data_IF_695491283739
#
_entry.id   IF_695491283739
#
_cell.length_a   1.000
_cell.length_b   1.000
_cell.length_c   1.000
_cell.angle_alpha   90.00
_cell.angle_beta   90.00
_cell.angle_gamma   90.00
#
_symmetry.space_group_name_H-M   'P 1'
#
loop_
_entity.id
_entity.type
_entity.pdbx_description
1 polymer ?
#
# COMPACT_ATOMS: atom_id res chain seq x y z
N UNK A 1 80.55 19.96 0.23
CA UNK A 1 79.15 20.90 -0.41
C UNK A 1 78.19 19.68 -0.60
N UNK A 2 77.06 19.69 0.37
CA UNK A 2 76.21 18.62 0.62
C UNK A 2 74.79 19.43 -0.14
N UNK A 3 74.31 19.00 -0.85
CA UNK A 3 73.01 19.44 -1.37
C UNK A 3 71.76 18.52 -0.60
N UNK A 4 71.15 19.55 0.26
CA UNK A 4 69.76 19.76 0.82
C UNK A 4 68.91 19.53 -0.14
N UNK A 5 67.69 18.51 -0.76
CA UNK A 5 66.51 18.56 -1.19
C UNK A 5 65.46 18.86 -0.32
N UNK A 6 64.37 19.94 -0.91
CA UNK A 6 63.76 20.47 -0.28
C UNK A 6 62.49 19.45 -0.76
N UNK A 7 62.11 18.55 -0.27
CA UNK A 7 60.94 17.88 -0.77
C UNK A 7 59.28 18.64 -0.30
N UNK A 8 58.86 19.07 -1.13
CA UNK A 8 57.50 20.15 -1.17
C UNK A 8 56.44 18.64 -0.89
N UNK A 9 56.19 18.74 0.38
CA UNK A 9 54.41 18.46 0.57
C UNK A 9 53.40 18.94 0.07
N UNK A 10 52.83 18.30 -1.20
CA UNK A 10 51.52 18.97 -1.56
C UNK A 10 50.27 18.59 -0.83
N UNK A 11 49.60 19.18 0.34
CA UNK A 11 48.98 18.65 0.52
C UNK A 11 47.65 18.78 -0.12
N UNK A 12 47.29 17.66 -0.67
CA UNK A 12 45.71 17.11 -1.04
C UNK A 12 44.88 17.52 -0.30
N UNK A 13 43.79 18.96 0.03
CA UNK A 13 42.57 18.73 0.70
C UNK A 13 41.46 18.27 -0.65
N UNK A 14 41.08 16.95 -0.16
CA UNK A 14 39.75 16.55 -0.50
C UNK A 14 39.46 17.17 0.23
N UNK A 15 38.51 18.29 -0.62
CA UNK A 15 37.30 18.64 -0.24
C UNK A 15 36.11 17.77 -0.32
N UNK A 16 35.87 16.95 1.40
CA UNK A 16 34.67 16.39 1.86
C UNK A 16 33.61 16.95 1.35
N UNK A 17 33.20 17.15 -0.04
CA UNK A 17 31.54 17.80 -0.72
C UNK A 17 30.50 17.38 0.63
N UNK A 18 30.19 17.83 1.58
CA UNK A 18 29.13 17.54 2.92
C UNK A 18 28.42 17.28 2.25
N UNK A 19 27.93 16.31 1.89
CA UNK A 19 26.36 16.29 0.81
C UNK A 19 25.03 16.21 1.56
N UNK A 20 24.58 17.24 0.98
CA UNK A 20 23.26 17.59 2.21
C UNK A 20 22.40 15.95 2.23
N UNK A 21 22.48 15.83 4.02
CA UNK A 21 21.56 14.66 3.99
C UNK A 21 20.51 14.49 3.92
N UNK A 22 19.77 13.17 3.40
CA UNK A 22 17.75 13.50 2.92
C UNK A 22 17.44 12.91 4.18
N UNK A 23 16.53 13.64 3.91
CA UNK A 23 15.18 13.23 5.19
C UNK A 23 14.67 12.34 4.87
N UNK A 24 14.85 11.22 5.30
CA UNK A 24 14.01 9.77 4.72
C UNK A 24 13.08 9.17 5.57
N UNK A 25 12.08 8.72 5.30
CA UNK A 25 11.21 8.07 6.14
C UNK A 25 12.02 6.53 6.84
N UNK A 26 11.40 6.10 7.85
CA UNK A 26 11.69 4.74 8.37
C UNK A 26 11.93 3.69 6.48
N UNK A 27 13.29 2.84 6.97
CA UNK A 27 13.89 2.33 5.81
C UNK A 27 13.68 3.20 4.58
N UNK A 28 13.30 4.27 4.57
CA UNK A 28 13.60 4.89 3.26
C UNK A 28 14.67 5.19 2.58
N UNK A 29 14.26 4.84 1.51
CA UNK A 29 15.38 4.94 0.21
C UNK A 29 15.46 6.04 -0.63
N UNK A 30 17.00 6.44 -0.72
CA UNK A 30 17.45 7.73 -1.62
C UNK A 30 16.61 7.91 -2.65
N UNK A 31 15.98 9.34 -2.88
CA UNK A 31 15.20 9.53 -3.57
C UNK A 31 15.55 9.47 -5.19
N UNK A 32 15.36 8.63 -6.30
CA UNK A 32 16.26 9.28 -7.66
C UNK A 32 15.33 10.45 -8.61
N UNK A 33 15.42 11.51 -8.33
CA UNK A 33 14.78 12.72 -8.61
C UNK A 33 14.99 12.67 -10.35
N UNK A 34 15.85 12.44 -10.40
CA UNK A 34 16.21 12.18 -12.37
C UNK A 34 15.68 11.49 -12.86
N UNK A 35 14.72 10.49 -12.38
CA UNK A 35 13.80 9.54 -12.89
C UNK A 35 12.62 10.48 -13.35
N UNK A 36 12.00 11.84 -12.73
CA UNK A 36 10.83 12.40 -12.87
C UNK A 36 11.15 13.04 -14.50
N UNK A 37 12.39 13.08 -14.91
CA UNK A 37 12.31 13.97 -15.87
C UNK A 37 12.11 12.94 -17.44
N UNK A 38 11.65 11.99 -16.87
CA UNK A 38 11.34 10.96 -18.36
C UNK A 38 9.78 11.34 -18.36
N UNK A 39 9.01 12.34 -17.36
CA UNK A 39 7.43 13.03 -17.10
C UNK A 39 7.14 14.30 -17.55
N UNK A 40 8.00 15.05 -18.57
CA UNK A 40 8.29 16.16 -18.62
C UNK A 40 7.00 16.41 -19.83
N UNK A 41 6.77 17.55 -19.47
CA UNK A 41 5.19 17.74 -20.30
C UNK A 41 4.55 16.43 -20.79
N UNK A 42 4.30 15.57 -19.71
CA UNK A 42 3.12 14.72 -19.64
C UNK A 42 1.69 14.74 -19.04
N UNK A 43 1.58 16.08 -18.38
CA UNK A 43 0.42 16.80 -17.88
C UNK A 43 0.63 18.17 -17.67
N UNK A 44 -1.14 18.51 -17.78
CA UNK A 44 -1.34 20.31 -17.90
C UNK A 44 -1.34 20.43 -16.17
N UNK A 45 -0.97 22.09 -16.04
CA UNK A 45 -1.04 22.51 -14.81
C UNK A 45 -2.42 22.14 -14.22
N UNK A 46 -3.25 22.55 -15.08
CA UNK A 46 -4.88 22.42 -14.27
C UNK A 46 -5.10 20.67 -13.60
N UNK A 47 -4.46 19.81 -14.46
CA UNK A 47 -4.80 18.22 -13.94
C UNK A 47 -3.38 18.04 -12.81
N UNK A 48 -2.26 18.91 -12.58
CA UNK A 48 -1.20 18.61 -12.01
C UNK A 48 -1.85 18.96 -10.60
N UNK A 49 -2.19 20.65 -10.78
CA UNK A 49 -3.14 21.18 -9.19
C UNK A 49 -4.36 20.08 -8.88
N UNK A 50 -5.10 19.81 -9.46
CA UNK A 50 -6.47 19.00 -9.38
C UNK A 50 -5.69 17.72 -8.48
N UNK A 51 -4.59 17.06 -8.96
CA UNK A 51 -4.39 15.88 -8.64
C UNK A 51 -3.61 15.62 -7.23
N UNK A 52 -2.86 16.78 -7.18
CA UNK A 52 -2.11 17.29 -5.85
C UNK A 52 -2.65 17.85 -4.61
N UNK A 53 -3.85 18.54 -5.43
CA UNK A 53 -4.67 19.36 -3.87
C UNK A 53 -6.08 18.16 -3.84
N UNK A 54 -6.55 17.62 -4.76
CA UNK A 54 -7.61 17.31 -4.59
C UNK A 54 -8.11 15.63 -4.63
N UNK A 55 -6.75 15.04 -4.92
CA UNK A 55 -6.55 13.66 -5.01
C UNK A 55 -5.40 13.00 -3.91
N UNK A 56 -4.37 13.20 -3.55
CA UNK A 56 -2.96 13.25 -3.21
C UNK A 56 -3.20 14.03 -1.85
N UNK A 57 -3.58 15.62 -1.78
CA UNK A 57 -3.16 15.73 -0.67
C UNK A 57 -4.48 16.77 -0.26
N UNK A 58 -5.84 16.20 -0.35
CA UNK A 58 -6.55 16.81 0.20
C UNK A 58 -7.17 17.36 1.51
N UNK A 59 -5.57 17.14 2.44
CA UNK A 59 -5.81 18.34 3.84
C UNK A 59 -4.58 19.11 3.50
N UNK A 60 -4.24 19.29 2.58
CA UNK A 60 -2.90 20.39 1.77
C UNK A 60 -1.97 20.01 2.34
N UNK A 61 -0.86 20.91 1.89
CA UNK A 61 0.49 20.72 2.27
C UNK A 61 1.46 21.84 2.61
N UNK A 62 2.90 22.25 2.76
CA UNK A 62 3.19 22.64 2.89
C UNK A 62 3.65 23.74 1.79
N UNK A 63 3.64 25.38 1.88
CA UNK A 63 3.78 25.54 0.11
C UNK A 63 5.21 25.86 0.22
N UNK A 64 6.20 25.54 0.25
CA UNK A 64 8.19 25.61 0.10
C UNK A 64 8.10 24.05 -0.19
N UNK A 65 7.18 23.33 -0.43
CA UNK A 65 7.27 22.06 -0.41
C UNK A 65 7.08 21.99 -2.18
N UNK A 66 6.08 21.91 -2.58
CA UNK A 66 5.48 22.28 -3.98
C UNK A 66 4.94 23.40 -4.61
N UNK A 67 5.54 24.67 -5.79
CA UNK A 67 5.46 25.43 -5.94
C UNK A 67 4.67 25.16 -7.17
N UNK A 68 3.67 25.64 -7.44
CA UNK A 68 2.48 25.55 -9.15
C UNK A 68 2.37 26.63 -9.51
N UNK A 69 3.49 27.39 -10.54
CA UNK A 69 3.37 28.50 -11.45
C UNK A 69 2.67 27.89 -13.13
N UNK A 70 2.46 28.85 -14.04
CA UNK A 70 1.97 28.74 -14.88
C UNK A 70 2.11 27.54 -16.29
N UNK A 71 3.37 27.56 -16.15
CA UNK A 71 4.00 26.64 -17.21
C UNK A 71 5.04 25.65 -16.46
N UNK A 72 5.02 25.25 -14.79
CA UNK A 72 5.73 24.96 -14.31
C UNK A 72 5.88 24.08 -12.88
N UNK A 73 5.89 23.01 -12.65
CA UNK A 73 5.85 23.03 -10.91
C UNK A 73 7.44 22.42 -10.17
N UNK A 74 7.89 23.42 -9.34
CA UNK A 74 9.32 23.35 -8.28
C UNK A 74 8.69 22.48 -7.24
N UNK A 75 9.34 21.33 -7.27
CA UNK A 75 9.41 20.44 -6.16
C UNK A 75 10.46 20.86 -5.36
N UNK A 76 10.51 20.63 -3.77
CA UNK A 76 11.70 20.70 -3.08
C UNK A 76 12.26 18.96 -3.04
N UNK A 77 13.52 19.20 -3.59
CA UNK A 77 14.39 17.55 -3.69
C UNK A 77 14.82 17.11 -2.22
N UNK A 78 15.51 18.13 -1.55
CA UNK A 78 15.84 18.06 0.19
C UNK A 78 16.21 19.51 0.24
N UNK A 79 15.42 19.28 1.73
CA UNK A 79 15.44 20.65 2.93
C UNK A 79 16.61 21.25 3.16
N UNK A 80 17.51 20.40 3.52
CA UNK A 80 18.96 21.43 4.07
C UNK A 80 19.65 21.93 2.68
N UNK A 81 19.84 21.67 1.78
CA UNK A 81 20.34 22.22 0.71
C UNK A 81 19.81 22.90 -0.72
N UNK A 82 18.20 23.33 -0.12
CA UNK A 82 16.83 24.08 -0.92
C UNK A 82 17.17 23.53 -2.44
N UNK A 83 17.26 22.33 -2.89
CA UNK A 83 17.35 21.85 -4.03
C UNK A 83 16.68 21.19 -4.48
N UNK A 84 16.01 21.96 -5.53
CA UNK A 84 14.85 21.52 -6.61
C UNK A 84 14.62 21.37 -7.85
N UNK A 85 13.83 20.19 -7.96
CA UNK A 85 13.37 20.00 -9.26
C UNK A 85 12.49 20.31 -9.80
N UNK A 86 12.64 20.79 -11.37
CA UNK A 86 11.06 21.47 -11.91
C UNK A 86 10.88 20.43 -13.04
N UNK A 87 9.57 20.33 -13.02
CA UNK A 87 8.65 19.51 -14.06
C UNK A 87 7.67 20.66 -14.59
N UNK A 88 7.74 20.84 -16.08
CA UNK A 88 7.56 21.26 -17.16
C UNK A 88 6.10 20.68 -17.50
N UNK A 89 4.87 21.42 -17.40
CA UNK A 89 3.74 21.28 -17.72
C UNK A 89 3.31 21.24 -19.03
N UNK A 90 2.51 20.39 -19.56
CA UNK A 90 2.40 20.59 -20.98
C UNK A 90 1.22 21.86 -21.64
N UNK A 91 1.29 22.41 -22.52
CA UNK A 91 0.49 23.18 -23.15
C UNK A 91 -0.74 23.21 -23.61
N UNK A 92 -0.85 21.61 -23.43
CA UNK A 92 -2.59 21.74 -23.11
C UNK A 92 -2.44 20.06 -23.89
N UNK A 93 -3.42 19.55 -23.62
CA UNK A 93 -4.00 17.82 -23.76
C UNK A 93 -3.18 17.43 -24.92
N UNK A 94 -3.33 18.02 -26.35
CA UNK A 94 -3.24 17.40 -27.40
C UNK A 94 -1.85 17.79 -27.94
N UNK A 95 -1.65 18.26 -27.06
CA UNK A 95 0.80 18.55 -26.60
C UNK A 95 1.33 17.38 -25.72
N UNK A 96 0.60 16.85 -24.98
CA UNK A 96 1.03 16.11 -23.89
C UNK A 96 1.90 14.88 -24.28
N UNK A 97 3.40 14.48 -23.57
CA UNK A 97 3.99 13.63 -24.11
C UNK A 97 3.51 12.35 -23.02
N UNK A 98 3.29 11.24 -24.43
CA UNK A 98 3.03 9.95 -23.73
C UNK A 98 3.43 9.86 -22.38
N UNK A 99 2.72 9.37 -21.46
CA UNK A 99 2.97 9.03 -20.00
C UNK A 99 3.51 7.74 -19.91
N UNK A 100 5.03 7.78 -19.66
CA UNK A 100 5.88 6.55 -19.13
C UNK A 100 5.39 5.22 -17.95
N UNK A 101 4.64 4.65 -17.94
CA UNK A 101 4.60 3.68 -17.41
C UNK A 101 4.72 1.95 -16.75
N UNK A 102 5.09 1.41 -15.83
CA UNK A 102 5.12 0.26 -16.18
C UNK A 102 4.36 -0.78 -16.16
N UNK A 103 3.05 -0.30 -16.31
CA UNK A 103 2.10 -0.92 -16.25
C UNK A 103 1.01 -0.76 -17.76
N UNK A 104 -0.29 -1.30 -17.78
CA UNK A 104 -1.23 -1.04 -19.01
C UNK A 104 -2.41 -0.40 -18.24
N UNK A 105 -2.78 0.47 -18.73
CA UNK A 105 -4.27 0.86 -18.68
C UNK A 105 -5.15 0.01 -19.25
N UNK A 106 -6.63 0.28 -18.99
CA UNK A 106 -7.39 -1.03 -19.71
C UNK A 106 -7.86 -0.72 -20.90
N UNK A 107 -7.94 0.28 -20.92
CA UNK A 107 -8.10 0.87 -22.85
C UNK A 107 -6.56 0.62 -23.65
N UNK A 108 -5.48 0.52 -23.08
CA UNK A 108 -4.52 -0.32 -24.07
C UNK A 108 -4.48 -1.53 -24.02
N UNK A 109 -4.87 -2.41 -23.41
CA UNK A 109 -5.16 -3.70 -23.22
C UNK A 109 -5.61 -4.12 -24.74
N UNK A 110 -5.95 -5.45 -25.67
CA UNK A 110 -5.90 -5.86 -26.31
C UNK A 110 -7.77 -6.07 -26.23
N UNK A 111 -8.56 -6.05 -27.59
CA UNK A 111 -10.08 -6.25 -27.39
C UNK A 111 -10.22 -7.64 -26.20
N UNK A 112 -11.40 -7.44 -25.59
CA UNK A 112 -11.85 -8.39 -24.51
C UNK A 112 -12.66 -9.47 -25.41
N UNK A 113 -12.26 -10.71 -25.11
CA UNK A 113 -13.01 -11.49 -25.48
C UNK A 113 -14.08 -12.34 -24.72
N UNK A 114 -14.93 -13.00 -24.90
CA UNK A 114 -16.34 -12.94 -24.18
C UNK A 114 -16.15 -13.80 -23.15
N UNK A 115 -15.52 -15.08 -23.66
CA UNK A 115 -15.52 -15.91 -22.49
C UNK A 115 -13.95 -15.90 -21.50
N UNK A 116 -13.38 -14.87 -22.27
CA UNK A 116 -12.05 -14.60 -21.24
C UNK A 116 -12.06 -13.00 -20.83
N UNK A 117 -12.79 -12.61 -20.13
CA UNK A 117 -12.92 -10.89 -20.45
C UNK A 117 -11.71 -10.42 -19.55
N UNK A 118 -10.59 -11.01 -18.96
CA UNK A 118 -9.52 -10.94 -18.41
C UNK A 118 -8.20 -10.99 -19.05
N UNK A 119 -8.71 -11.82 -20.39
CA UNK A 119 -7.63 -11.54 -21.55
C UNK A 119 -6.19 -10.42 -21.29
N UNK A 120 -5.16 -10.69 -21.34
CA UNK A 120 -3.79 -9.60 -21.13
C UNK A 120 -4.09 -9.27 -20.24
N UNK A 121 -4.46 -9.26 -18.81
CA UNK A 121 -4.56 -7.50 -18.23
C UNK A 121 -3.28 -9.11 -16.74
N UNK A 122 -2.36 -8.24 -16.45
CA UNK A 122 -1.30 -9.20 -15.23
C UNK A 122 -1.56 -8.36 -14.11
N UNK A 123 -1.90 -9.49 -12.97
CA UNK A 123 -2.80 -9.11 -11.75
C UNK A 123 -1.80 -10.10 -10.99
N UNK A 124 -1.25 -8.81 -9.87
CA UNK A 124 -0.28 -9.76 -8.66
C UNK A 124 -1.61 -9.57 -7.27
N UNK A 125 -1.50 -10.94 -6.98
CA UNK A 125 -2.34 -11.18 -5.38
C UNK A 125 -1.54 -10.78 -4.71
N UNK A 126 -1.35 -9.83 -3.54
CA UNK A 126 -0.98 -9.45 -2.24
C UNK A 126 -2.06 -9.72 -1.22
N UNK A 127 -1.83 -11.20 -0.88
CA UNK A 127 -2.60 -11.25 0.60
C UNK A 127 -1.43 -10.40 1.65
N UNK A 128 -2.60 -9.59 2.74
CA UNK A 128 -1.97 -8.83 3.54
C UNK A 128 -1.50 -9.83 4.80
N UNK A 129 -0.65 -8.74 5.58
CA UNK A 129 0.11 -9.43 6.56
C UNK A 129 0.98 -10.60 6.54
N UNK A 130 1.33 -11.34 7.33
CA UNK A 130 1.51 -12.82 7.48
C UNK A 130 1.22 -13.66 8.62
N UNK A 131 1.32 -14.86 7.96
CA UNK A 131 0.59 -15.98 8.52
C UNK A 131 0.90 -16.80 9.50
N UNK A 132 0.53 -17.73 10.02
CA UNK A 132 1.38 -19.01 11.04
C UNK A 132 1.76 -18.75 11.85
N UNK A 133 3.19 -18.87 12.60
CA UNK A 133 3.86 -18.47 13.68
C UNK A 133 3.97 -16.80 13.68
N UNK A 134 3.90 -16.26 12.78
CA UNK A 134 4.41 -14.62 12.62
C UNK A 134 2.99 -13.79 12.96
N UNK A 135 2.21 -14.67 13.24
CA UNK A 135 0.37 -13.64 13.27
C UNK A 135 0.68 -13.27 14.71
N UNK A 136 0.77 -13.19 15.85
CA UNK A 136 1.35 -13.32 17.03
C UNK A 136 2.01 -11.92 16.99
N UNK A 137 3.19 -11.59 16.33
CA UNK A 137 3.60 -10.66 16.31
C UNK A 137 3.52 -9.59 15.84
N UNK A 138 2.42 -9.64 14.21
CA UNK A 138 1.69 -8.52 13.95
C UNK A 138 0.42 -8.10 14.76
N UNK A 139 -0.07 -8.90 15.11
CA UNK A 139 -1.27 -8.94 16.52
C UNK A 139 -2.52 -8.47 15.56
N UNK A 140 -1.94 -9.75 14.25
CA UNK A 140 -3.25 -9.84 13.28
C UNK A 140 -3.85 -11.20 14.03
N UNK A 141 -4.08 -11.21 14.94
CA UNK A 141 -4.29 -12.69 15.49
C UNK A 141 -4.98 -12.66 16.80
N UNK A 142 -6.31 -13.65 16.46
CA UNK A 142 -7.17 -13.95 18.05
C UNK A 142 -7.53 -15.17 18.31
N UNK A 143 -7.83 -15.77 19.54
CA UNK A 143 -8.81 -16.69 19.40
C UNK A 143 -9.98 -16.46 20.93
N UNK A 144 -11.15 -16.98 20.43
CA UNK A 144 -12.39 -17.37 21.34
C UNK A 144 -12.17 -18.81 21.80
N UNK A 145 -12.25 -18.90 23.11
CA UNK A 145 -12.07 -20.34 24.02
C UNK A 145 -11.43 -21.30 23.07
N UNK A 146 -11.81 -22.36 22.62
CA UNK A 146 -10.75 -23.66 22.19
C UNK A 146 -11.08 -23.74 20.40
N UNK A 147 -11.47 -22.70 20.04
CA UNK A 147 -11.74 -22.59 18.31
C UNK A 147 -10.11 -22.42 18.15
N UNK A 148 -10.32 -22.79 16.96
CA UNK A 148 -9.17 -22.90 15.71
C UNK A 148 -8.56 -21.31 15.80
N UNK A 149 -7.44 -20.62 16.08
CA UNK A 149 -6.87 -19.43 15.95
C UNK A 149 -7.66 -18.39 14.56
N UNK A 150 -7.64 -17.18 14.61
CA UNK A 150 -7.91 -16.74 13.72
C UNK A 150 -6.87 -15.60 13.23
N UNK A 151 -6.18 -15.96 11.97
CA UNK A 151 -4.65 -14.75 11.63
C UNK A 151 -4.74 -14.57 10.41
N UNK A 152 -5.13 -13.51 10.20
CA UNK A 152 -5.79 -12.12 8.85
C UNK A 152 -4.30 -12.84 7.96
N UNK A 153 -3.80 -12.98 8.29
CA UNK A 153 -2.15 -13.54 7.12
C UNK A 153 -2.93 -14.88 6.83
N UNK A 154 -3.18 -15.89 7.25
CA UNK A 154 -3.91 -16.88 6.44
C UNK A 154 -4.63 -17.17 5.88
N UNK A 155 -5.93 -15.96 6.42
CA UNK A 155 -7.05 -15.66 5.73
C UNK A 155 -7.14 -15.19 4.06
N UNK A 156 -6.17 -14.08 4.39
CA UNK A 156 -5.89 -13.32 3.14
C UNK A 156 -5.04 -14.02 2.52
N UNK A 157 -4.35 -15.34 2.26
CA UNK A 157 -3.35 -16.00 1.81
C UNK A 157 -4.39 -17.00 0.91
N UNK A 158 -5.30 -17.62 1.71
CA UNK A 158 -6.62 -18.73 1.63
C UNK A 158 -7.19 -17.74 0.40
N UNK A 159 -7.83 -16.86 0.62
CA UNK A 159 -8.61 -16.01 -0.42
C UNK A 159 -7.69 -15.96 -1.64
N UNK A 160 -6.38 -15.40 -1.27
CA UNK A 160 -5.72 -15.50 -2.61
C UNK A 160 -5.61 -16.49 -3.42
N UNK A 161 -5.51 -17.97 -3.19
CA UNK A 161 -5.42 -18.99 -3.39
C UNK A 161 -6.60 -19.49 -4.41
N UNK A 162 -8.07 -19.07 -3.66
CA UNK A 162 -9.19 -19.44 -4.61
C UNK A 162 -9.49 -18.67 -5.65
N UNK A 163 -9.07 -16.92 -5.60
CA UNK A 163 -9.05 -16.27 -5.97
C UNK A 163 -8.37 -16.39 -7.80
N UNK A 164 -6.73 -16.98 -7.51
CA UNK A 164 -6.18 -16.86 -8.60
C UNK A 164 -6.34 -17.81 -9.63
N UNK A 165 -6.97 -19.23 -9.15
CA UNK A 165 -7.38 -19.58 -10.15
C UNK A 165 -8.80 -19.51 -11.08
N UNK A 166 -9.94 -18.57 -10.41
CA UNK A 166 -10.78 -17.94 -10.99
C UNK A 166 -10.37 -16.82 -11.63
N UNK A 167 -9.30 -16.23 -11.72
CA UNK A 167 -8.64 -14.87 -12.43
C UNK A 167 -8.10 -15.55 -13.89
N UNK A 168 -7.68 -16.53 -13.62
CA UNK A 168 -6.49 -17.43 -14.51
C UNK A 168 -7.61 -18.08 -15.53
N UNK A 169 -8.79 -18.77 -15.31
CA UNK A 169 -10.15 -18.80 -16.20
C UNK A 169 -10.83 -18.08 -17.09
N UNK A 170 -10.80 -16.53 -16.24
CA UNK A 170 -11.13 -15.86 -16.70
C UNK A 170 -9.98 -15.02 -18.08
N UNK A 171 -8.99 -15.37 -18.29
CA UNK A 171 -7.90 -15.37 -19.05
C UNK A 171 -6.63 -14.41 -18.34
N UNK A 172 -6.50 -13.88 -16.75
CA UNK A 172 -5.41 -13.13 -16.33
C UNK A 172 -4.28 -13.75 -16.28
N UNK A 173 -3.69 -13.33 -16.25
CA UNK A 173 -2.09 -13.46 -15.81
C UNK A 173 -1.34 -13.26 -14.14
N UNK A 174 -1.75 -14.15 -13.50
CA UNK A 174 -1.92 -13.92 -11.76
C UNK A 174 -0.55 -14.50 -11.35
N UNK A 175 0.06 -13.40 -10.68
CA UNK A 175 1.20 -13.91 -10.20
C UNK A 175 0.81 -13.44 -8.22
N UNK A 176 1.71 -14.23 -7.50
CA UNK A 176 1.24 -13.82 -5.98
C UNK A 176 2.75 -13.08 -5.62
N UNK A 177 2.61 -11.93 -4.43
CA UNK A 177 3.29 -11.17 -3.77
C UNK A 177 4.06 -12.09 -2.65
N UNK A 178 2.96 -12.61 -2.18
CA UNK A 178 3.62 -14.06 -1.48
C UNK A 178 2.72 -15.40 -1.56
N UNK A 179 3.14 -16.37 -1.33
CA UNK A 179 2.39 -17.70 -1.72
C UNK A 179 1.98 -18.43 -0.37
N UNK A 180 2.91 -18.48 0.92
CA UNK A 180 3.53 -19.29 2.05
C UNK A 180 3.25 -17.99 2.92
N UNK A 181 3.29 -19.13 4.15
CA UNK A 181 3.05 -17.55 5.35
C UNK A 181 4.51 -17.09 5.67
N UNK A 182 5.48 -17.35 5.08
CA UNK A 182 6.76 -17.21 5.02
C UNK A 182 6.96 -16.01 4.73
N UNK A 183 7.75 -14.87 5.65
CA UNK A 183 8.12 -13.39 4.98
C UNK A 183 9.17 -13.63 3.52
N UNK A 184 8.74 -13.17 3.12
CA UNK A 184 9.52 -12.51 1.31
C UNK A 184 11.01 -12.31 1.73
N UNK A 185 10.97 -10.82 2.91
CA UNK A 185 12.01 -10.21 3.17
C UNK A 185 13.29 -11.11 3.48
N UNK A 186 14.21 -11.23 3.57
CA UNK A 186 15.78 -11.88 3.94
C UNK A 186 15.70 -11.17 5.56
N UNK A 187 15.22 -10.77 5.90
CA UNK A 187 15.82 -9.27 7.53
C UNK A 187 14.44 -10.37 8.62
N UNK A 188 15.29 -10.16 9.13
CA UNK A 188 14.44 -10.49 10.96
C UNK A 188 14.27 -9.55 11.77
N UNK A 189 13.62 -9.65 12.79
CA UNK A 189 13.61 -8.67 13.87
C UNK A 189 14.61 -8.18 14.30
N UNK A 190 15.88 -9.66 14.67
CA UNK A 190 16.83 -8.81 15.30
C UNK A 190 17.87 -8.22 14.76
N UNK A 191 17.93 -8.30 12.89
CA UNK A 191 18.76 -7.39 12.38
C UNK A 191 17.86 -5.89 12.71
N UNK A 192 17.30 -5.59 13.19
CA UNK A 192 16.84 -4.14 13.18
C UNK A 192 17.07 -3.32 14.65
N UNK A 193 17.74 -4.38 15.54
CA UNK A 193 17.66 -4.27 17.06
C UNK A 193 18.51 -2.80 17.39
N UNK A 194 19.61 -2.28 16.64
CA UNK A 194 20.03 -1.44 16.69
C UNK A 194 19.48 0.13 16.19
N UNK A 195 18.81 -0.18 15.22
CA UNK A 195 17.96 0.64 14.70
C UNK A 195 16.99 0.99 15.04
N UNK A 196 15.99 0.22 15.91
CA UNK A 196 15.17 0.23 16.39
C UNK A 196 15.50 1.26 17.51
N UNK A 197 16.59 0.83 18.62
CA UNK A 197 17.01 1.58 19.66
C UNK A 197 17.41 2.83 18.98
N UNK A 198 17.79 3.03 18.58
CA UNK A 198 18.03 4.79 17.76
C UNK A 198 16.58 5.29 17.57
N UNK A 199 15.79 4.77 16.78
CA UNK A 199 14.40 5.30 16.78
C UNK A 199 13.41 5.81 18.27
N UNK A 200 14.04 4.64 19.26
CA UNK A 200 13.23 4.88 20.24
C UNK A 200 13.66 6.46 21.03
N UNK A 201 15.23 5.66 21.09
CA UNK A 201 15.68 7.25 21.53
C UNK A 201 15.36 8.55 21.15
N UNK A 202 15.44 8.68 19.79
CA UNK A 202 15.28 9.77 18.92
C UNK A 202 13.69 10.24 19.26
N UNK A 203 12.31 9.18 19.70
CA UNK A 203 11.40 9.31 20.15
C UNK A 203 11.32 9.90 21.30
N UNK A 204 12.07 9.91 22.03
CA UNK A 204 11.96 10.48 23.45
C UNK A 204 12.05 9.31 25.01
N UNK A 205 12.75 8.07 24.12
CA UNK A 205 12.71 6.80 25.21
C UNK A 205 14.50 6.81 25.14
N UNK A 206 15.02 7.43 26.25
CA UNK A 206 16.72 7.71 26.20
C UNK A 206 17.26 6.22 27.40
N UNK A 207 16.65 5.59 27.42
CA UNK A 207 16.95 4.17 28.03
C UNK A 207 15.62 3.14 27.09
N UNK A 208 16.09 2.91 25.99
CA UNK A 208 15.21 1.72 25.80
C UNK A 208 15.54 0.53 26.30
N UNK A 209 14.36 -0.48 27.00
CA UNK A 209 14.43 -1.60 27.60
C UNK A 209 14.64 -2.97 26.40
N UNK A 210 15.15 -3.77 26.47
CA UNK A 210 15.42 -4.25 25.22
C UNK A 210 14.19 -5.63 25.07
N UNK A 211 13.74 -6.16 25.92
CA UNK A 211 12.87 -7.31 25.53
C UNK A 211 11.33 -6.75 26.61
N UNK A 212 10.48 -7.52 26.29
CA UNK A 212 9.32 -7.88 26.71
C UNK A 212 9.20 -8.57 27.96
N UNK A 213 8.92 -8.58 28.45
CA UNK A 213 8.94 -9.87 30.02
C UNK A 213 7.30 -10.15 30.07
N UNK A 214 6.75 -9.16 29.56
CA UNK A 214 5.02 -9.49 30.04
C UNK A 214 4.03 -8.39 29.11
N UNK A 215 3.72 -10.18 28.14
CA UNK A 215 2.61 -9.42 27.13
C UNK A 215 1.96 -8.09 27.56
N UNK A 216 0.79 -8.27 28.47
CA UNK A 216 0.48 -7.00 28.92
C UNK A 216 1.33 -5.98 29.42
N UNK A 217 2.46 -5.74 29.19
CA UNK A 217 3.19 -4.55 29.90
C UNK A 217 2.99 -3.43 28.80
N UNK A 218 2.40 -2.45 29.93
CA UNK A 218 1.56 -1.24 29.13
C UNK A 218 2.31 -0.36 28.13
N UNK A 219 4.32 -0.64 28.54
CA UNK A 219 5.34 -0.04 27.40
C UNK A 219 5.67 -0.83 26.93
N UNK A 220 5.05 -2.02 26.19
CA UNK A 220 5.16 -2.91 25.38
C UNK A 220 6.37 -2.25 24.01
N UNK A 221 5.16 -1.07 23.53
CA UNK A 221 5.95 -0.27 22.74
C UNK A 221 7.19 0.45 22.45
N UNK A 222 7.31 0.58 24.01
CA UNK A 222 8.79 1.67 23.94
C UNK A 222 10.29 0.56 24.35
N UNK A 223 10.04 -1.17 23.61
CA UNK A 223 10.96 -1.61 23.66
C UNK A 223 11.50 -1.91 22.05
N UNK A 224 13.09 -2.49 22.86
CA UNK A 224 13.43 -2.85 21.53
C UNK A 224 13.17 -3.63 20.56
N UNK A 225 12.94 -4.93 21.38
CA UNK A 225 11.64 -6.34 20.53
C UNK A 225 10.64 -5.45 19.42
N UNK A 226 10.03 -4.99 20.09
CA UNK A 226 8.97 -4.63 19.67
C UNK A 226 9.34 -3.67 18.46
N UNK A 227 9.68 -2.46 18.86
CA UNK A 227 9.81 -1.42 17.40
C UNK A 227 11.14 -2.46 16.55
N UNK A 228 11.58 -3.30 16.85
CA UNK A 228 12.53 -4.51 15.45
C UNK A 228 10.68 -5.44 14.87
N UNK A 229 10.71 -5.68 15.57
CA UNK A 229 9.33 -6.15 15.11
C UNK A 229 8.46 -5.76 14.30
N UNK A 230 8.45 -4.49 14.65
CA UNK A 230 7.32 -3.36 13.49
C UNK A 230 8.31 -3.15 12.46
N UNK A 231 9.73 -2.90 12.19
CA UNK A 231 10.25 -2.63 11.46
C UNK A 231 10.56 -3.74 10.62
N UNK A 232 10.64 -5.11 10.97
CA UNK A 232 10.46 -5.97 9.99
C UNK A 232 8.85 -6.45 9.35
N UNK A 233 7.96 -6.48 9.83
CA UNK A 233 6.76 -6.87 8.85
C UNK A 233 6.18 -5.65 8.35
N UNK A 234 6.06 -4.19 9.11
CA UNK A 234 5.34 -3.31 8.43
C UNK A 234 6.55 -2.21 7.72
N UNK A 235 7.69 -2.41 7.73
CA UNK A 235 8.63 -1.91 6.68
C UNK A 235 9.39 -2.46 5.71
N UNK A 236 9.80 -3.60 6.17
CA UNK A 236 11.45 -4.22 5.20
C UNK A 236 10.57 -5.44 4.34
N UNK A 237 9.49 -5.87 5.19
CA UNK A 237 8.54 -7.21 4.56
C UNK A 237 7.83 -6.47 3.25
N UNK A 238 7.39 -4.93 3.63
CA UNK A 238 6.28 -4.47 2.61
C UNK A 238 7.07 -3.55 1.30
N UNK A 239 8.04 -3.38 1.70
CA UNK A 239 9.68 -2.85 0.97
C UNK A 239 9.80 -3.92 -0.14
N UNK A 240 10.05 -5.08 0.39
CA UNK A 240 10.38 -6.48 0.03
C UNK A 240 9.25 -6.30 -1.30
N UNK A 241 8.21 -6.49 -0.77
CA UNK A 241 7.15 -7.03 -1.57
C UNK A 241 7.20 -6.30 -2.91
N UNK A 242 7.33 -4.73 -2.57
CA UNK A 242 7.65 -3.88 -3.51
C UNK A 242 8.38 -3.59 -4.19
N UNK A 243 9.69 -4.13 -4.47
CA UNK A 243 10.73 -4.61 -4.73
C UNK A 243 10.30 -5.54 -5.95
N UNK A 244 9.85 -6.92 -5.56
CA UNK A 244 9.56 -7.73 -6.07
C UNK A 244 8.21 -7.84 -6.92
N UNK A 245 7.13 -6.76 -6.92
CA UNK A 245 6.60 -6.12 -7.52
C UNK A 245 6.88 -5.18 -8.83
N UNK A 246 7.78 -4.10 -8.44
CA UNK A 246 7.99 -3.25 -9.66
C UNK A 246 9.12 -4.07 -10.03
N UNK A 247 10.08 -4.88 -9.98
CA UNK A 247 11.17 -5.41 -10.28
C UNK A 247 10.97 -6.62 -11.03
N UNK A 248 10.41 -7.14 -10.96
CA UNK A 248 10.18 -9.06 -11.32
C UNK A 248 8.65 -9.19 -12.35
N UNK A 249 8.23 -9.12 -11.01
CA UNK A 249 6.40 -9.02 -11.15
C UNK A 249 5.93 -8.14 -12.71
N UNK A 250 5.94 -6.72 -12.80
CA UNK A 250 5.07 -5.66 -13.25
C UNK A 250 3.87 -5.99 -13.24
N UNK A 251 3.03 -6.30 -12.83
CA UNK A 251 1.84 -6.69 -12.97
C UNK A 251 0.70 -5.01 -13.37
N UNK A 252 -0.33 -5.14 -13.96
CA UNK A 252 -0.95 -3.63 -14.52
C UNK A 252 -1.99 -3.14 -13.03
N UNK A 253 -2.12 -4.02 -12.54
CA UNK A 253 -3.13 -3.83 -11.13
C UNK A 253 -1.89 -4.90 -10.09
N UNK A 254 -2.55 -4.42 -8.84
CA UNK A 254 -1.99 -5.58 -7.59
C UNK A 254 -3.31 -5.13 -6.73
N UNK A 255 -3.57 -6.37 -6.34
CA UNK A 255 -5.14 -6.65 -5.37
C UNK A 255 -4.02 -6.77 -3.74
N UNK A 256 -4.51 -5.86 -3.01
CA UNK A 256 -3.67 -6.11 -1.59
C UNK A 256 -5.42 -6.51 -0.93
N UNK A 257 -5.15 -7.92 -0.65
CA UNK A 257 -6.08 -8.98 0.34
C UNK A 257 -5.81 -8.37 1.52
N UNK A 258 -7.18 -7.53 2.46
CA UNK A 258 -7.20 -8.33 3.44
C UNK A 258 -8.37 -8.35 4.14
N UNK A 259 -8.54 -8.68 5.81
CA UNK A 259 -9.92 -8.07 6.55
C UNK A 259 -9.68 -7.19 7.22
N UNK A 260 -10.57 -6.75 7.72
CA UNK A 260 -11.04 -5.51 8.93
C UNK A 260 -11.14 -6.04 10.52
N UNK A 261 -10.59 -5.29 11.46
CA UNK A 261 -10.81 -5.62 12.59
C UNK A 261 -11.54 -4.34 13.26
N UNK A 262 -11.81 -4.67 14.07
CA UNK A 262 -12.95 -3.71 15.52
C UNK A 262 -12.13 -3.85 16.70
N UNK A 263 -11.72 -2.47 17.81
CA UNK A 263 -11.45 -2.83 18.86
C UNK A 263 -11.92 -4.11 19.50
N UNK A 264 -10.70 -4.72 19.79
CA UNK A 264 -10.73 -6.05 20.52
C UNK A 264 -11.78 -5.82 22.24
N UNK A 265 -12.01 -4.95 22.30
CA UNK A 265 -12.42 -4.80 24.20
C UNK A 265 -11.13 -5.09 25.32
N UNK A 266 -11.40 -5.63 26.16
CA UNK A 266 -10.93 -6.01 27.55
C UNK A 266 -10.06 -7.15 26.45
N UNK A 267 -8.63 -6.63 26.80
CA UNK A 267 -7.62 -7.97 26.15
C UNK A 267 -7.55 -9.62 26.80
N UNK A 268 -7.71 -9.32 28.02
CA UNK A 268 -8.21 -10.20 29.02
C UNK A 268 -9.40 -11.10 29.18
N UNK A 269 -10.54 -10.44 28.46
CA UNK A 269 -11.42 -10.78 28.06
C UNK A 269 -12.14 -10.34 27.21
N UNK A 270 -12.08 -10.69 26.43
CA UNK A 270 -12.02 -10.51 24.53
C UNK A 270 -13.84 -10.38 24.48
N UNK A 271 -14.53 -9.97 23.31
CA UNK A 271 -16.00 -10.20 22.74
C UNK A 271 -15.60 -9.66 21.56
N UNK A 272 -16.73 -10.64 20.79
CA UNK A 272 -16.78 -10.24 19.50
C UNK A 272 -17.68 -9.42 19.32
N UNK A 273 -17.73 -8.01 18.54
CA UNK A 273 -18.71 -7.39 17.82
C UNK A 273 -19.68 -7.45 17.03
N UNK A 274 -20.80 -6.79 17.06
CA UNK A 274 -21.95 -7.22 15.94
C UNK A 274 -21.38 -6.32 14.56
N UNK A 275 -20.12 -5.41 15.04
CA UNK A 275 -19.98 -4.17 13.52
C UNK A 275 -19.42 -5.57 12.78
N UNK A 276 -19.77 -4.96 11.36
CA UNK A 276 -19.11 -5.45 10.10
C UNK A 276 -19.50 -4.82 9.10
N UNK A 277 -18.73 -4.69 8.05
CA UNK A 277 -18.71 -3.65 7.45
C UNK A 277 -17.67 -3.91 6.27
N UNK A 278 -17.44 -3.07 5.10
CA UNK A 278 -17.05 -3.09 4.31
C UNK A 278 -15.72 -1.96 4.03
N UNK A 279 -15.13 -1.62 3.20
CA UNK A 279 -14.13 -0.44 2.36
C UNK A 279 -13.16 -1.26 1.90
N UNK A 280 -13.01 0.01 0.47
CA UNK A 280 -11.43 -0.21 -0.04
C UNK A 280 -10.89 0.77 -0.03
N UNK A 281 -9.37 0.60 -0.17
CA UNK A 281 -8.16 1.76 -0.12
C UNK A 281 -7.53 1.86 -1.45
N UNK A 282 -7.44 3.18 -1.88
CA UNK A 282 -6.46 3.86 -2.86
C UNK A 282 -5.68 4.69 -2.48
N UNK A 283 -4.61 5.32 -3.08
CA UNK A 283 -3.33 6.00 -2.87
C UNK A 283 -3.76 7.27 -2.62
N UNK A 284 -3.55 8.23 -1.70
CA UNK A 284 -3.71 9.66 -1.62
C UNK A 284 -3.85 10.18 -0.29
N UNK A 285 -4.46 11.20 0.14
CA UNK A 285 -4.51 11.80 1.72
C UNK A 285 -3.45 11.75 2.45
N UNK A 286 -2.32 11.75 1.97
CA UNK A 286 -1.15 12.48 2.42
C UNK A 286 -1.08 13.38 3.62
N UNK A 287 -0.50 13.58 4.63
CA UNK A 287 -0.16 14.40 5.25
C UNK A 287 0.93 15.10 5.07
N UNK A 288 0.99 16.41 5.71
CA UNK A 288 1.97 17.11 5.54
C UNK A 288 3.14 17.11 6.12
N UNK A 289 3.33 16.24 7.23
CA UNK A 289 4.28 15.92 8.10
C UNK A 289 5.07 14.87 7.63
N UNK A 290 3.91 14.01 6.56
CA UNK A 290 4.88 12.59 5.69
C UNK A 290 5.46 13.63 4.34
N UNK A 291 5.13 14.16 3.86
CA UNK A 291 5.49 15.18 2.78
C UNK A 291 6.75 15.61 2.92
N UNK A 292 7.18 16.39 4.37
CA UNK A 292 8.51 15.87 4.87
C UNK A 292 9.70 15.46 4.38
N UNK A 293 9.87 14.22 4.01
CA UNK A 293 10.04 13.58 4.27
C UNK A 293 10.96 13.18 2.43
N UNK A 294 11.41 13.09 2.11
CA UNK A 294 12.39 13.47 0.66
C UNK A 294 11.64 11.95 -0.32
N UNK A 295 11.79 11.18 0.73
CA UNK A 295 11.54 10.05 -0.21
C UNK A 295 9.90 9.57 -0.35
N UNK A 296 9.05 10.05 0.52
CA UNK A 296 7.29 10.04 0.42
C UNK A 296 7.52 11.03 -0.62
N UNK A 297 7.58 11.85 -0.72
CA UNK A 297 7.35 13.15 -1.61
C UNK A 297 8.05 12.63 -2.90
N UNK A 298 8.63 12.18 -3.05
CA UNK A 298 9.15 11.48 -4.46
C UNK A 298 8.05 10.95 -5.10
N UNK A 299 7.98 9.54 -4.04
CA UNK A 299 7.34 8.71 -4.33
C UNK A 299 5.79 8.36 -4.81
N UNK A 300 4.98 9.87 -4.15
CA UNK A 300 3.90 10.52 -4.12
C UNK A 300 3.79 11.46 -5.33
N UNK A 301 4.75 12.59 -5.48
CA UNK A 301 4.85 12.85 -7.08
C UNK A 301 4.90 11.75 -7.73
N UNK A 302 5.59 10.89 -7.92
CA UNK A 302 5.77 9.92 -8.99
C UNK A 302 4.85 9.10 -9.68
N UNK A 303 3.95 8.80 -8.52
CA UNK A 303 2.57 8.36 -8.40
C UNK A 303 1.66 8.85 -9.21
N UNK A 304 1.30 10.21 -8.67
CA UNK A 304 0.54 10.97 -9.55
C UNK A 304 0.64 11.29 -10.98
N UNK A 305 2.10 11.76 -11.12
CA UNK A 305 2.84 11.48 -12.90
C UNK A 305 2.42 10.26 -13.46
N UNK A 306 2.28 8.82 -12.85
CA UNK A 306 2.02 7.77 -13.77
C UNK A 306 0.88 7.94 -13.71
N UNK A 307 0.03 8.55 -13.53
CA UNK A 307 -1.84 8.94 -13.70
C UNK A 307 -2.25 7.38 -13.35
N UNK A 308 -2.06 6.97 -12.34
CA UNK A 308 -2.33 5.16 -11.75
C UNK A 308 -3.57 5.86 -11.22
N UNK A 309 -4.09 6.83 -10.39
CA UNK A 309 -5.33 7.28 -9.49
C UNK A 309 -7.09 7.12 -10.91
N UNK A 310 -6.34 7.46 -11.97
CA UNK A 310 -7.37 7.60 -13.17
C UNK A 310 -7.45 6.39 -13.34
N UNK A 311 -6.98 4.90 -13.51
CA UNK A 311 -7.38 3.69 -13.45
C UNK A 311 -8.16 3.32 -12.17
N UNK A 312 -7.03 3.40 -11.05
CA UNK A 312 -7.48 3.33 -9.61
C UNK A 312 -8.45 3.61 -8.96
N UNK A 313 -8.86 4.31 -8.83
CA UNK A 313 -10.69 4.79 -8.76
C UNK A 313 -11.67 4.11 -9.11
N UNK A 314 -11.79 4.37 -10.37
CA UNK A 314 -12.73 3.88 -11.05
C UNK A 314 -12.83 1.72 -11.04
N UNK A 315 -11.78 1.69 -10.90
CA UNK A 315 -11.85 0.13 -10.72
C UNK A 315 -11.96 -0.18 -9.03
N UNK A 316 -11.56 0.60 -8.15
CA UNK A 316 -12.17 0.19 -6.86
C UNK A 316 -13.42 0.90 -6.60
N UNK A 317 -14.23 1.80 -7.22
CA UNK A 317 -15.31 1.89 -6.95
C UNK A 317 -16.60 1.03 -8.00
N UNK A 318 -15.70 0.32 -8.95
CA UNK A 318 -16.40 -0.88 -9.63
C UNK A 318 -16.36 -2.26 -8.51
N UNK A 319 -15.43 -2.56 -7.89
CA UNK A 319 -15.19 -3.82 -7.13
C UNK A 319 -15.81 -3.39 -5.94
N UNK A 320 -15.41 -2.51 -5.31
CA UNK A 320 -16.68 -2.42 -3.97
C UNK A 320 -17.97 -2.31 -3.95
N UNK A 321 -18.84 -2.33 -5.09
CA UNK A 321 -20.34 -1.89 -5.55
C UNK A 321 -20.25 -4.16 -5.99
N UNK A 322 -19.39 -4.64 -6.36
CA UNK A 322 -19.86 -5.67 -6.88
C UNK A 322 -19.49 -6.80 -5.15
N UNK A 323 -18.63 -6.02 -4.18
CA UNK A 323 -18.55 -6.44 -2.67
C UNK A 323 -19.78 -6.51 -2.11
N UNK A 324 -19.96 -5.22 -2.23
CA UNK A 324 -21.42 -4.85 -1.60
C UNK A 324 -22.65 -5.30 -2.05
N UNK A 325 -22.88 -6.09 -3.02
CA UNK A 325 -23.77 -6.67 -3.57
C UNK A 325 -23.89 -8.01 -2.96
N UNK A 326 -22.60 -8.34 -3.13
CA UNK A 326 -22.27 -9.85 -2.28
C UNK A 326 -22.61 -10.05 -1.02
N UNK A 327 -21.60 -9.57 -0.37
CA UNK A 327 -21.73 -9.01 1.02
C UNK A 327 -22.80 -8.49 2.05
N UNK A 328 -23.56 -7.78 1.29
CA UNK A 328 -24.48 -6.88 2.25
C UNK A 328 -24.16 -6.31 3.07
N UNK A 329 -23.20 -5.47 3.37
CA UNK A 329 -22.16 -5.07 4.30
C UNK A 329 -22.05 -3.81 4.02
N UNK A 330 -22.50 -3.05 5.00
CA UNK A 330 -22.54 -1.10 5.32
C UNK A 330 -21.42 -0.87 4.98
N UNK A 331 -21.00 0.40 4.78
CA UNK A 331 -19.46 1.02 4.07
C UNK A 331 -19.05 1.00 5.43
N UNK A 332 -17.94 1.28 6.34
CA UNK A 332 -17.01 1.24 6.87
C UNK A 332 -16.90 3.14 7.24
N UNK A 333 -17.29 3.61 8.17
CA UNK A 333 -17.00 4.99 8.28
C UNK A 333 -15.98 5.72 8.98
N UNK A 334 -14.70 5.92 8.85
CA UNK A 334 -13.89 6.29 9.27
C UNK A 334 -14.10 7.47 10.19
N UNK A 335 -13.19 7.50 11.67
CA UNK A 335 -13.18 8.56 12.69
C UNK A 335 -13.01 9.43 11.78
N UNK A 336 -13.42 11.24 11.76
CA UNK A 336 -13.27 12.13 11.84
C UNK A 336 -11.61 12.23 11.97
N UNK A 337 -10.52 11.70 10.71
CA UNK A 337 -9.52 12.32 10.72
C UNK A 337 -8.86 12.79 9.24
N UNK A 338 -7.58 13.83 9.31
CA UNK A 338 -7.12 14.31 7.95
C UNK A 338 -5.93 12.73 7.55
N UNK A 339 -6.10 11.62 8.41
CA UNK A 339 -5.37 10.54 7.53
C UNK A 339 -5.94 9.50 6.10
N UNK A 340 -6.94 10.09 6.07
CA UNK A 340 -8.15 9.35 4.95
C UNK A 340 -9.13 10.61 4.20
N UNK A 341 -9.31 10.01 3.24
CA UNK A 341 -10.49 10.77 2.64
C UNK A 341 -11.58 10.02 1.84
N UNK A 342 -12.92 10.50 1.98
CA UNK A 342 -13.63 9.16 1.07
C UNK A 342 -13.84 9.60 -0.56
N UNK A 343 -13.69 9.04 -1.26
CA UNK A 343 -13.86 9.00 -2.16
C UNK A 343 -14.55 8.09 -3.27
N UNK A 344 -14.40 8.65 -4.59
CA UNK A 344 -15.27 7.68 -5.59
C UNK A 344 -16.82 8.05 -5.26
N UNK A 345 -18.08 7.05 -6.01
CA UNK A 345 -19.18 6.86 -5.97
C UNK A 345 -19.78 5.82 -5.56
N UNK A 346 -19.38 5.24 -5.27
CA UNK A 346 -19.79 3.50 -4.44
C UNK A 346 -20.17 4.03 -2.68
N UNK A 347 -19.42 4.80 -2.22
CA UNK A 347 -19.56 5.42 -0.89
C UNK A 347 -18.68 4.45 -0.11
N UNK A 348 -17.95 3.41 -0.83
CA UNK A 348 -16.83 2.43 0.27
C UNK A 348 -15.60 2.30 -0.31
N UNK A 349 -14.86 3.76 -0.96
CA UNK A 349 -13.73 3.88 -1.12
C UNK A 349 -13.33 4.68 -0.26
N UNK A 350 -12.17 4.93 -0.01
CA UNK A 350 -11.19 6.16 0.70
C UNK A 350 -9.50 5.90 0.26
N UNK A 351 -9.44 7.37 -0.09
CA UNK A 351 -7.98 7.52 -0.24
C UNK A 351 -7.06 7.62 1.18
N UNK A 352 -5.86 6.81 0.98
CA UNK A 352 -4.98 6.75 2.43
C UNK A 352 -3.83 6.59 1.51
N UNK A 353 -2.75 7.12 2.22
CA UNK A 353 -1.10 6.73 2.53
C UNK A 353 -0.38 5.57 3.18
N UNK A 354 -0.98 4.83 1.94
CA UNK A 354 -0.02 3.28 2.74
C UNK A 354 0.85 3.05 2.13
N UNK A 355 1.85 2.20 2.59
CA UNK A 355 3.41 1.72 2.36
C UNK A 355 2.61 1.20 1.10
N UNK A 356 2.06 0.09 1.09
CA UNK A 356 2.38 -0.74 -0.33
C UNK A 356 1.48 0.43 -1.45
N UNK A 357 0.98 1.09 -1.03
CA UNK A 357 -0.18 1.82 -2.17
C UNK A 357 1.00 2.77 -2.59
N UNK A 358 1.92 3.46 -1.74
CA UNK A 358 2.60 4.46 -1.97
C UNK A 358 4.16 3.95 -2.73
N UNK A 359 4.55 2.44 -2.70
CA UNK A 359 5.50 2.23 -3.30
C UNK A 359 5.53 1.35 -5.14
N UNK A 360 4.23 0.40 -4.69
CA UNK A 360 4.02 -0.19 -5.79
C UNK A 360 3.70 0.81 -6.69
N UNK A 361 4.46 0.38 -8.02
CA UNK A 361 4.32 1.06 -9.23
C UNK A 361 3.23 0.73 -10.52
N UNK A 362 2.55 0.43 -9.80
CA UNK A 362 1.01 0.33 -10.65
C UNK A 362 0.23 0.50 -10.03
N UNK A 363 -1.64 0.67 -10.47
CA UNK A 363 -2.24 0.81 -9.78
C UNK A 363 -2.61 -0.33 -8.89
N UNK A 364 -2.98 -0.28 -7.86
CA UNK A 364 -2.82 -0.53 -6.34
C UNK A 364 -4.67 -0.45 -5.77
N UNK A 365 -4.93 -1.59 -5.29
CA UNK A 365 -6.43 -1.43 -4.73
C UNK A 365 -6.76 -1.90 -3.41
N UNK A 366 -6.99 -1.96 -2.21
CA UNK A 366 -6.92 -2.36 -1.03
C UNK A 366 -8.30 -3.31 -1.27
N UNK A 367 -8.50 -4.21 -0.49
CA UNK A 367 -10.00 -4.74 -0.14
C UNK A 367 -9.66 -4.94 1.03
N UNK A 368 -10.59 -4.71 2.06
CA UNK A 368 -10.97 -4.72 3.50
C UNK A 368 -12.44 -5.15 3.67
N UNK A 369 -12.86 -6.54 3.35
CA UNK A 369 -14.15 -6.62 3.98
C UNK A 369 -14.16 -7.52 4.72
N UNK A 370 -15.40 -7.70 6.18
CA UNK A 370 -15.18 -8.36 7.09
C UNK A 370 -14.56 -8.01 8.23
N UNK A 371 -15.22 -7.13 9.03
CA UNK A 371 -14.66 -7.32 10.68
C UNK A 371 -14.28 -8.61 11.11
N UNK A 372 -13.37 -9.44 11.16
CA UNK A 372 -12.73 -10.54 11.08
C UNK A 372 -13.08 -11.08 12.54
N UNK A 373 -13.20 -9.83 13.61
CA UNK A 373 -13.57 -10.63 15.04
C UNK A 373 -15.14 -9.97 15.13
N UNK A 374 -15.94 -10.02 14.04
CA UNK A 374 -17.56 -9.59 13.99
C UNK A 374 -18.21 -11.41 14.30
N UNK A 375 -19.07 -11.55 15.63
CA UNK A 375 -19.47 -12.17 15.68
C UNK A 375 -19.89 -12.92 14.09
N UNK A 376 -20.61 -12.68 13.27
CA UNK A 376 -21.03 -13.27 11.84
C UNK A 376 -19.50 -13.99 11.43
N UNK A 377 -18.47 -12.99 10.96
CA UNK A 377 -17.55 -13.01 10.33
C UNK A 377 -16.72 -14.25 10.83
N UNK A 378 -16.24 -14.28 12.63
CA UNK A 378 -15.73 -15.42 13.42
C UNK A 378 -16.52 -16.98 12.92
N UNK A 379 -17.91 -16.62 12.56
CA UNK A 379 -18.30 -17.92 12.49
C UNK A 379 -18.11 -18.72 11.72
N UNK A 380 -18.39 -17.64 10.03
CA UNK A 380 -18.05 -18.13 8.53
C UNK A 380 -16.42 -18.62 8.50
N UNK A 381 -15.31 -17.75 9.87
CA UNK A 381 -14.02 -18.45 8.95
C UNK A 381 -13.65 -19.47 10.24
N UNK A 382 -14.93 -19.78 11.36
CA UNK A 382 -14.33 -21.03 12.07
C UNK A 382 -15.15 -21.94 10.78
N UNK A 383 -16.36 -21.66 10.16
CA UNK A 383 -16.70 -22.88 9.23
C UNK A 383 -16.04 -23.55 7.90
N UNK A 384 -14.65 -22.58 8.05
CA UNK A 384 -13.70 -23.23 7.04
C UNK A 384 -13.94 -23.13 5.61
N UNK A 385 -13.31 -23.07 4.70
CA UNK A 385 -13.75 -23.18 3.26
C UNK A 385 -14.72 -24.24 2.44
N UNK A 386 -15.58 -23.91 1.96
CA UNK A 386 -16.72 -25.25 0.94
C UNK A 386 -17.16 -24.92 0.21
N UNK A 387 -18.03 -25.89 -0.72
CA UNK A 387 -18.54 -25.59 -1.46
C UNK A 387 -20.27 -25.26 -1.46
N UNK A 388 -20.87 -24.74 -2.09
CA UNK A 388 -22.76 -24.05 -2.73
C UNK A 388 -22.20 -23.19 -0.82
N UNK A 389 -23.94 -23.61 -0.41
CA UNK A 389 -24.11 -22.87 0.83
C UNK A 389 -23.98 -23.88 2.04
N UNK A 390 -23.74 -23.38 3.17
CA UNK A 390 -23.98 -23.92 4.61
C UNK A 390 -25.17 -23.11 4.91
N UNK A 391 -25.09 -23.47 6.59
CA UNK A 391 -26.35 -22.95 7.74
C UNK A 391 -25.25 -22.46 8.64
N UNK A 392 -24.84 -20.93 8.52
CA UNK A 392 -24.09 -20.32 9.29
C UNK A 392 -24.81 -18.92 10.40
N UNK A 393 -25.37 -19.38 11.28
CA UNK A 393 -26.12 -18.41 12.61
C UNK A 393 -27.40 -18.40 12.09
N UNK A 394 -28.38 -19.57 11.11
CA UNK A 394 -29.75 -19.51 10.67
C UNK A 394 -29.44 -18.99 9.93
N UNK A 395 -28.51 -18.56 8.62
CA UNK A 395 -28.67 -17.97 7.39
C UNK A 395 -27.96 -18.77 6.57
N UNK A 396 -28.45 -19.12 4.88
CA UNK A 396 -27.60 -19.65 4.02
C UNK A 396 -26.76 -18.70 3.30
N UNK A 397 -25.44 -19.46 3.84
CA UNK A 397 -24.30 -18.81 3.26
C UNK A 397 -23.02 -19.63 2.79
N UNK A 398 -22.59 -18.80 2.01
CA UNK A 398 -21.39 -19.56 1.09
C UNK A 398 -20.42 -18.91 2.38
N UNK A 399 -18.90 -19.80 1.40
CA UNK A 399 -17.86 -19.54 2.56
C UNK A 399 -17.40 -18.31 2.19
N UNK A 400 -17.12 -17.66 3.30
CA UNK A 400 -16.30 -16.50 3.57
C UNK A 400 -15.42 -15.94 2.50
N UNK A 401 -14.47 -16.94 2.23
CA UNK A 401 -13.27 -16.65 1.88
C UNK A 401 -13.71 -16.91 -0.35
N UNK A 402 -14.39 -17.93 -0.32
CA UNK A 402 -14.92 -17.75 -2.01
C UNK A 402 -16.31 -16.55 -2.49
N UNK A 403 -17.02 -16.45 -1.72
CA UNK A 403 -17.62 -15.11 -1.51
C UNK A 403 -16.63 -13.81 -1.84
N UNK A 404 -15.42 -13.46 -0.67
CA UNK A 404 -14.62 -12.97 -1.38
C UNK A 404 -13.75 -12.79 -2.51
N UNK A 405 -13.24 -13.88 -2.80
CA UNK A 405 -13.15 -14.21 -3.95
C UNK A 405 -13.80 -14.07 -5.39
N UNK A 406 -15.21 -14.36 -5.09
CA UNK A 406 -16.14 -14.64 -6.57
C UNK A 406 -16.52 -12.60 -6.24
N UNK A 407 -16.92 -12.22 -5.87
CA UNK A 407 -17.18 -10.49 -5.17
C UNK A 407 -15.67 -9.80 -6.03
N UNK A 408 -14.52 -9.89 -5.92
CA UNK A 408 -13.43 -9.51 -6.28
C UNK A 408 -13.04 -9.54 -7.62
N UNK A 409 -13.54 -10.82 -8.36
CA UNK A 409 -13.51 -11.40 -9.38
C UNK A 409 -13.97 -10.74 -10.50
N UNK A 410 -15.98 -10.84 -10.29
CA UNK A 410 -16.79 -10.04 -10.70
C UNK A 410 -16.46 -8.26 -11.14
N UNK A 411 -16.33 -7.88 -9.81
CA UNK A 411 -15.81 -6.23 -10.32
C UNK A 411 -14.86 -6.00 -11.15
N UNK A 412 -13.69 -6.94 -11.18
CA UNK A 412 -13.05 -6.90 -12.00
C UNK A 412 -13.26 -7.08 -13.41
N UNK A 413 -14.30 -8.11 -13.46
CA UNK A 413 -14.97 -8.33 -14.88
C UNK A 413 -15.93 -7.31 -15.10
N UNK A 414 -16.59 -6.84 -14.16
CA UNK A 414 -17.32 -5.41 -14.90
C UNK A 414 -16.38 -4.15 -15.25
N UNK A 415 -15.79 -4.13 -14.57
CA UNK A 415 -14.46 -2.66 -14.83
C UNK A 415 -13.87 -2.82 -16.20
N UNK A 416 -13.14 -4.08 -16.46
CA UNK A 416 -12.33 -4.30 -17.35
C UNK A 416 -13.21 -4.66 -18.91
N UNK A 417 -14.79 -4.82 -18.86
CA UNK A 417 -15.60 -5.40 -19.51
C UNK A 417 -16.13 -3.86 -20.56
N UNK A 418 -16.27 -2.74 -19.23
CA UNK A 418 -16.94 -1.86 -19.42
C UNK A 418 -15.73 -0.61 -19.96
N UNK A 419 -14.56 -0.51 -19.65
CA UNK A 419 -13.33 -0.15 -20.01
C UNK A 419 -12.77 -0.55 -21.41
N UNK A 420 -13.28 -1.59 -21.98
CA UNK A 420 -12.90 -2.15 -23.19
C UNK A 420 -13.95 -2.59 -24.12
N UNK A 421 -14.84 -2.27 -24.15
CA UNK A 421 -15.96 -2.15 -24.90
C UNK A 421 -16.12 -0.43 -25.20
N UNK A 422 -15.91 0.26 -24.89
CA UNK A 422 -15.67 2.00 -25.07
C UNK A 422 -14.89 2.37 -26.43
N UNK A 423 -14.57 1.19 -27.23
CA UNK A 423 -13.93 1.54 -27.57
C UNK A 423 -14.21 1.22 -29.52
N UNK A 424 -14.98 2.31 -29.73
CA UNK A 424 -15.56 3.08 -31.23
C UNK A 424 -15.56 4.33 -31.52
#
# INVERSE_FOLDING_TARGET
>A
MKRTALLTFWFFSLALTDRAADNLGVLGRRPKWSVLEHYQETITRDEFAHLINDVYCTHGFAPDLIDINPDTARILTNCQSQSVFTLRFAKNDTSRNPVPRLWHPAKSLPRRKADKPLSGLRIALDPGHLGGKWAKMEERWFQVGNTQPVQEGDLTLQVARLLAPRLRKLGAKVYFVRESNEPITAQRPDDFRELAKKILIKNGVPQPRADVLDPNDPEKEQTIRWQSEILFYRYSEIRRRAALVNFRLHPDLVLCLHFNAEGWGDPNNPTLTDINHLHLLVNGSYLQQELEFDDERFEMIRRLLSRAYDEELPLADTIARAMARDTQLPPYEYPTTNSTTKVGTSGYVFARNLLATRLYRCPVVYCEPYVMNSKDAFARIQAGDYEGTRNVNGSQRKSIFREYADSVADGLVEYYSKARDKGD
#
